data_IF_285307483557
#
_entry.id   IF_285307483557
#
_cell.length_a   1.000
_cell.length_b   1.000
_cell.length_c   1.000
_cell.angle_alpha   90.00
_cell.angle_beta   90.00
_cell.angle_gamma   90.00
#
_symmetry.space_group_name_H-M   'P 1'
#
loop_
_entity.id
_entity.type
_entity.pdbx_description
1 polymer ?
#
# COMPACT_ATOMS: atom_id res chain seq x y z
N UNK A 1 -21.96 -23.35 -7.01
CA UNK A 1 -21.64 -22.47 -8.11
C UNK A 1 -22.68 -22.62 -9.27
N UNK A 2 -22.47 -21.13 -9.81
CA UNK A 2 -23.07 -21.02 -11.34
C UNK A 2 -22.60 -21.97 -12.60
N UNK A 3 -23.39 -22.34 -13.23
CA UNK A 3 -22.59 -23.28 -14.23
C UNK A 3 -23.62 -22.34 -16.06
N UNK A 4 -22.49 -21.79 -16.90
CA UNK A 4 -23.04 -20.72 -17.97
C UNK A 4 -22.25 -21.73 -19.19
N UNK A 5 -23.58 -22.49 -20.30
CA UNK A 5 -22.84 -23.21 -21.00
C UNK A 5 -23.55 -22.13 -22.31
N UNK A 6 -22.56 -22.21 -23.26
CA UNK A 6 -23.08 -22.06 -24.61
C UNK A 6 -21.72 -22.60 -26.10
N UNK A 7 -22.63 -22.50 -27.07
CA UNK A 7 -21.98 -23.40 -28.23
C UNK A 7 -21.63 -22.50 -29.40
N UNK A 8 -21.04 -22.38 -29.92
CA UNK A 8 -20.17 -21.88 -31.04
C UNK A 8 -20.67 -22.02 -32.66
N UNK A 9 -21.84 -23.35 -32.30
CA UNK A 9 -22.20 -23.71 -33.99
C UNK A 9 -21.79 -24.23 -34.52
N UNK A 10 -20.17 -24.23 -34.01
CA UNK A 10 -19.03 -25.19 -35.10
C UNK A 10 -18.12 -26.41 -34.34
N UNK A 11 -18.74 -26.49 -33.08
CA UNK A 11 -18.75 -27.94 -32.85
C UNK A 11 -17.72 -27.90 -31.36
N UNK A 12 -18.07 -26.76 -30.76
CA UNK A 12 -17.02 -26.20 -30.01
C UNK A 12 -18.17 -26.11 -28.49
N UNK A 13 -18.31 -26.75 -27.26
CA UNK A 13 -18.81 -26.53 -25.76
C UNK A 13 -18.19 -25.62 -25.03
N UNK A 14 -18.45 -24.65 -24.72
CA UNK A 14 -17.96 -24.08 -23.80
C UNK A 14 -19.11 -23.87 -22.36
N UNK A 15 -18.08 -23.91 -21.76
CA UNK A 15 -18.90 -24.09 -19.81
C UNK A 15 -17.77 -23.45 -19.07
N UNK A 16 -18.53 -22.30 -18.08
CA UNK A 16 -17.82 -21.67 -16.88
C UNK A 16 -18.65 -21.91 -16.05
N UNK A 17 -17.72 -22.86 -15.22
CA UNK A 17 -18.15 -22.90 -13.87
C UNK A 17 -17.90 -21.81 -12.48
N UNK A 18 -18.43 -21.06 -12.29
CA UNK A 18 -18.29 -19.92 -11.18
C UNK A 18 -18.82 -20.43 -9.86
N UNK A 19 -18.19 -20.07 -8.90
CA UNK A 19 -18.16 -20.08 -7.64
C UNK A 19 -17.27 -19.31 -6.92
N UNK A 20 -17.73 -18.76 -5.43
CA UNK A 20 -17.45 -17.75 -4.73
C UNK A 20 -17.28 -18.45 -2.88
N UNK A 21 -15.79 -17.75 -2.49
CA UNK A 21 -15.90 -18.00 -1.23
C UNK A 21 -16.36 -17.06 -0.07
N UNK A 22 -16.10 -17.10 0.85
CA UNK A 22 -16.71 -16.95 1.88
C UNK A 22 -15.63 -15.13 2.25
N UNK A 23 -14.91 -14.99 1.77
CA UNK A 23 -14.11 -14.18 1.52
C UNK A 23 -13.76 -13.20 0.02
N UNK A 24 -14.49 -13.65 -1.04
CA UNK A 24 -14.61 -12.76 -1.98
C UNK A 24 -13.93 -13.13 -3.05
N UNK A 25 -13.13 -14.37 -2.70
CA UNK A 25 -12.44 -14.90 -4.13
C UNK A 25 -13.44 -16.10 -4.63
N UNK A 26 -13.23 -15.77 -5.97
CA UNK A 26 -14.51 -16.13 -7.28
C UNK A 26 -13.37 -17.32 -7.72
N UNK A 27 -13.75 -18.56 -7.99
CA UNK A 27 -12.89 -19.22 -8.68
C UNK A 27 -13.52 -19.56 -10.43
N UNK A 28 -13.33 -19.45 -11.45
CA UNK A 28 -13.46 -19.48 -12.55
C UNK A 28 -13.07 -20.59 -13.31
N UNK A 29 -13.74 -21.79 -13.36
CA UNK A 29 -13.84 -22.97 -14.33
C UNK A 29 -13.68 -22.77 -15.82
N UNK A 30 -12.91 -22.44 -16.56
CA UNK A 30 -13.64 -22.22 -17.79
C UNK A 30 -13.30 -23.77 -18.47
N UNK A 31 -14.17 -24.47 -19.21
CA UNK A 31 -14.27 -25.88 -19.62
C UNK A 31 -14.50 -25.70 -21.14
N UNK A 32 -13.63 -26.12 -22.04
CA UNK A 32 -14.75 -26.22 -23.36
C UNK A 32 -14.21 -27.94 -24.03
N UNK A 33 -14.66 -28.32 -24.68
CA UNK A 33 -15.29 -29.64 -25.38
C UNK A 33 -15.22 -29.20 -26.78
N UNK A 34 -14.65 -30.07 -27.58
CA UNK A 34 -14.19 -30.15 -28.87
C UNK A 34 -14.82 -31.34 -29.44
N UNK A 35 -16.15 -31.01 -29.84
CA UNK A 35 -16.73 -32.67 -29.97
C UNK A 35 -16.74 -32.41 -32.24
N UNK A 36 -15.73 -31.81 -32.63
CA UNK A 36 -15.54 -31.80 -34.00
C UNK A 36 -13.78 -32.97 -34.28
N UNK A 37 -13.39 -32.82 -35.23
CA UNK A 37 -12.62 -34.49 -35.60
C UNK A 37 -11.01 -33.74 -35.71
N UNK A 38 -11.30 -32.26 -35.47
CA UNK A 38 -10.00 -31.61 -35.77
C UNK A 38 -9.67 -31.13 -34.55
N UNK A 39 -7.82 -30.73 -33.86
CA UNK A 39 -7.70 -30.27 -33.08
C UNK A 39 -7.63 -28.35 -33.66
N UNK A 40 -8.42 -28.39 -31.96
CA UNK A 40 -8.37 -26.76 -31.84
C UNK A 40 -7.42 -26.24 -30.82
N UNK A 41 -6.77 -24.92 -31.28
CA UNK A 41 -5.94 -24.10 -30.53
C UNK A 41 -6.84 -22.79 -29.99
N UNK A 42 -6.95 -22.74 -28.85
CA UNK A 42 -7.31 -21.61 -27.54
C UNK A 42 -6.31 -20.75 -26.69
N UNK A 43 -6.71 -19.99 -26.02
CA UNK A 43 -6.00 -18.97 -25.08
C UNK A 43 -7.22 -18.82 -24.10
N UNK A 44 -6.73 -19.17 -22.69
CA UNK A 44 -7.76 -18.08 -21.78
C UNK A 44 -7.50 -17.02 -21.68
N UNK A 45 -8.40 -16.11 -21.46
CA UNK A 45 -8.55 -14.89 -21.15
C UNK A 45 -9.23 -14.61 -20.11
N UNK A 46 -9.01 -13.24 -19.36
CA UNK A 46 -9.69 -12.57 -18.87
C UNK A 46 -9.61 -11.09 -18.28
N UNK A 47 -10.38 -10.42 -17.90
CA UNK A 47 -10.56 -8.96 -17.79
C UNK A 47 -11.05 -8.37 -16.75
N UNK A 48 -10.84 -7.40 -16.25
CA UNK A 48 -11.37 -6.45 -15.65
C UNK A 48 -11.13 -4.80 -16.31
N UNK A 49 -12.60 -4.89 -16.11
CA UNK A 49 -12.54 -2.43 -16.68
C UNK A 49 -13.21 -2.24 -15.78
N UNK A 50 -12.53 -0.81 -15.66
CA UNK A 50 -13.15 0.21 -14.82
C UNK A 50 -13.81 1.29 -15.82
N UNK A 51 -14.56 1.72 -15.45
CA UNK A 51 -15.41 2.93 -16.60
C UNK A 51 -15.61 4.22 -15.66
N UNK A 52 -15.20 4.87 -16.78
CA UNK A 52 -14.40 6.88 -16.15
C UNK A 52 -13.65 7.10 -15.84
N UNK A 53 -13.48 8.07 -15.09
CA UNK A 53 -12.21 8.36 -14.55
C UNK A 53 -12.55 8.16 -12.98
N UNK A 54 -11.76 7.46 -12.25
CA UNK A 54 -12.46 7.57 -10.77
C UNK A 54 -11.73 8.60 -10.13
N UNK A 55 -12.09 9.32 -8.71
CA UNK A 55 -11.63 10.39 -8.03
C UNK A 55 -10.71 9.18 -7.24
N UNK A 56 -9.57 9.81 -7.47
CA UNK A 56 -8.52 9.13 -6.37
C UNK A 56 -8.05 9.99 -5.18
N UNK A 57 -7.46 9.55 -4.44
CA UNK A 57 -7.02 10.41 -3.08
C UNK A 57 -6.28 11.23 -3.55
N UNK A 58 -5.40 11.17 -4.74
CA UNK A 58 -4.41 11.67 -5.14
C UNK A 58 -3.18 12.59 -4.17
N UNK A 59 -3.13 11.38 -3.15
CA UNK A 59 -1.90 11.62 -2.44
C UNK A 59 -0.84 10.31 -2.42
N UNK A 60 0.55 10.94 -2.80
CA UNK A 60 1.56 10.61 -3.52
C UNK A 60 2.28 9.69 -2.81
N UNK A 61 2.00 9.19 -1.28
CA UNK A 61 2.57 7.98 -0.97
C UNK A 61 1.56 6.74 -0.79
N UNK A 62 0.11 6.74 -1.76
CA UNK A 62 -0.97 5.90 -1.81
C UNK A 62 -0.92 5.64 -3.55
N UNK A 63 -0.74 4.41 -3.71
CA UNK A 63 -1.06 3.96 -5.42
C UNK A 63 -2.45 3.87 -5.29
N UNK A 64 -3.07 4.30 -6.34
CA UNK A 64 -4.53 4.12 -6.93
C UNK A 64 -4.78 4.09 -7.93
N UNK A 65 -4.71 2.56 -9.08
CA UNK A 65 -4.77 2.51 -10.41
C UNK A 65 -4.13 1.17 -10.32
N UNK A 66 -4.61 0.87 -11.72
CA UNK A 66 -3.31 -0.38 -12.06
C UNK A 66 -2.32 -1.06 -11.61
N UNK A 67 -2.33 -2.01 -11.31
CA UNK A 67 -1.20 -2.53 -10.85
C UNK A 67 -1.36 -3.92 -11.29
N UNK A 68 -0.23 -4.93 -10.91
CA UNK A 68 -0.19 -6.73 -11.10
C UNK A 68 1.27 -7.06 -10.57
N UNK A 69 1.62 -7.86 -10.46
CA UNK A 69 3.20 -8.87 -10.05
C UNK A 69 3.00 -9.80 -11.57
N UNK A 70 4.69 -9.84 -11.87
CA UNK A 70 5.02 -10.43 -12.91
C UNK A 70 6.52 -10.23 -12.83
N UNK A 71 6.33 -11.80 -12.80
CA UNK A 71 8.11 -12.41 -12.24
C UNK A 71 8.52 -12.25 -10.86
N UNK A 72 7.36 -11.94 -10.25
CA UNK A 72 7.53 -11.60 -8.52
C UNK A 72 7.78 -10.22 -8.56
N UNK A 73 7.73 -9.24 -9.16
CA UNK A 73 7.97 -7.45 -9.45
C UNK A 73 7.37 -7.15 -9.46
N UNK A 74 6.16 -6.45 -8.32
CA UNK A 74 5.27 -4.95 -8.50
C UNK A 74 5.39 -4.21 -9.41
N UNK A 75 4.40 -4.24 -10.62
CA UNK A 75 4.50 -3.01 -11.40
C UNK A 75 2.97 -2.45 -10.95
N UNK A 76 3.20 -0.75 -10.72
CA UNK A 76 2.18 -0.37 -10.86
C UNK A 76 2.37 1.16 -11.89
N UNK A 77 0.84 1.75 -12.43
CA UNK A 77 0.65 2.44 -13.28
C UNK A 77 -0.49 3.30 -12.98
N UNK A 78 -0.26 4.73 -13.20
CA UNK A 78 -1.26 5.84 -13.12
C UNK A 78 -2.56 5.80 -14.34
N UNK A 79 -3.50 6.39 -13.76
CA UNK A 79 -4.40 5.97 -14.53
C UNK A 79 -4.12 6.81 -16.11
N UNK A 80 -3.42 8.57 -15.67
CA UNK A 80 -2.21 8.61 -16.72
C UNK A 80 -1.61 8.66 -17.91
N UNK A 81 -0.91 7.44 -17.25
CA UNK A 81 0.36 6.50 -17.91
C UNK A 81 -0.41 6.02 -19.06
N UNK A 82 -1.60 5.64 -18.72
CA UNK A 82 -3.00 4.24 -19.30
C UNK A 82 -3.27 5.06 -20.68
N UNK A 83 -3.74 6.31 -19.90
CA UNK A 83 -4.88 7.59 -21.28
C UNK A 83 -3.22 7.91 -22.41
N UNK A 84 -1.99 8.10 -22.06
CA UNK A 84 -0.99 8.33 -23.08
C UNK A 84 -0.92 7.60 -23.68
N UNK A 85 -0.90 6.04 -22.95
CA UNK A 85 -0.24 4.52 -23.92
C UNK A 85 -1.54 4.62 -24.83
N UNK A 86 -2.81 4.79 -24.51
CA UNK A 86 -3.98 4.71 -25.31
C UNK A 86 -4.56 2.84 -25.44
N UNK A 87 -5.18 2.48 -26.79
CA UNK A 87 -5.48 1.32 -26.98
C UNK A 87 -4.32 0.76 -26.97
N UNK A 88 -2.91 0.82 -27.57
CA UNK A 88 -1.88 -0.05 -27.92
C UNK A 88 -1.38 -0.95 -26.48
N UNK A 89 -2.04 -0.05 -25.29
CA UNK A 89 -1.59 -0.53 -24.09
C UNK A 89 -0.49 -0.58 -24.06
N UNK A 90 0.31 -1.45 -22.38
CA UNK A 90 1.54 -2.08 -22.21
C UNK A 90 1.42 -3.12 -21.50
N UNK A 91 1.73 -4.56 -22.73
CA UNK A 91 1.61 -5.21 -22.15
C UNK A 91 3.46 -5.88 -21.85
N UNK A 92 3.17 -6.70 -20.88
CA UNK A 92 4.16 -7.54 -20.11
C UNK A 92 3.83 -9.07 -20.42
N UNK A 93 5.06 -9.89 -20.91
CA UNK A 93 5.13 -11.20 -21.21
C UNK A 93 5.72 -11.92 -20.00
N UNK A 94 5.24 -12.69 -18.86
CA UNK A 94 5.71 -13.52 -17.89
C UNK A 94 6.82 -14.35 -18.17
N UNK A 95 8.16 -14.42 -17.69
CA UNK A 95 9.33 -15.62 -18.38
C UNK A 95 8.86 -17.16 -17.09
N UNK A 96 8.59 -16.08 -15.97
CA UNK A 96 8.16 -17.54 -14.69
C UNK A 96 6.80 -17.60 -15.00
N UNK A 97 5.81 -19.11 -14.52
CA UNK A 97 5.12 -19.04 -14.11
C UNK A 97 4.06 -18.31 -12.85
N UNK A 98 2.78 -18.06 -13.29
CA UNK A 98 2.11 -17.11 -12.04
C UNK A 98 2.11 -15.62 -12.49
N UNK A 99 1.19 -15.03 -11.66
CA UNK A 99 1.21 -13.55 -11.30
C UNK A 99 0.06 -13.48 -11.00
N UNK A 100 -0.33 -11.91 -11.40
CA UNK A 100 -2.02 -11.31 -11.18
C UNK A 100 -1.96 -9.91 -11.78
N UNK A 101 -3.19 -9.79 -12.35
CA UNK A 101 -2.87 -8.17 -12.28
C UNK A 101 -4.22 -7.65 -12.00
N UNK A 102 -4.54 -6.33 -11.91
CA UNK A 102 -5.93 -5.48 -11.33
C UNK A 102 -5.84 -4.66 -11.36
N UNK A 103 -7.06 -3.48 -10.55
CA UNK A 103 -7.28 -2.34 -10.43
C UNK A 103 -7.52 -2.50 -8.49
N UNK A 104 -7.05 -1.06 -8.33
CA UNK A 104 -6.42 -0.96 -6.58
C UNK A 104 -7.46 0.55 -6.21
N UNK A 105 -8.12 0.59 -5.49
CA UNK A 105 -8.69 1.74 -4.70
C UNK A 105 -7.80 1.51 -3.26
N UNK A 106 -7.82 2.44 -2.40
CA UNK A 106 -7.03 3.09 -0.90
C UNK A 106 -7.56 1.56 -0.06
N UNK A 107 -8.38 0.76 -0.12
CA UNK A 107 -8.85 -0.64 0.37
C UNK A 107 -9.72 -1.77 -0.31
N UNK A 108 -9.57 -1.24 -1.65
CA UNK A 108 -10.55 -2.25 -2.25
C UNK A 108 -9.66 -2.61 -3.35
N UNK A 109 -10.03 -3.72 -3.80
CA UNK A 109 -8.86 -4.63 -5.09
C UNK A 109 -9.85 -5.13 -6.01
N UNK A 110 -9.77 -4.89 -7.54
CA UNK A 110 -10.29 -6.69 -8.27
C UNK A 110 -9.02 -7.05 -8.64
N UNK A 111 -8.94 -7.88 -8.76
CA UNK A 111 -7.54 -8.36 -9.60
C UNK A 111 -8.14 -9.97 -10.24
N UNK A 112 -7.17 -10.20 -11.49
CA UNK A 112 -7.51 -11.26 -12.30
C UNK A 112 -5.96 -12.05 -11.42
N UNK A 113 -6.37 -13.49 -11.81
CA UNK A 113 -5.18 -13.98 -10.85
C UNK A 113 -5.10 -15.71 -11.95
N UNK A 114 -4.56 -15.78 -13.24
CA UNK A 114 -4.71 -16.75 -13.83
C UNK A 114 -4.01 -18.12 -13.12
N UNK A 115 -4.13 -19.07 -14.44
CA UNK A 115 -3.23 -20.05 -13.56
C UNK A 115 -2.38 -19.95 -13.12
N UNK A 116 -1.82 -20.48 -11.63
CA UNK A 116 -0.19 -19.97 -11.27
C UNK A 116 0.82 -21.01 -11.88
N UNK A 117 0.34 -22.16 -12.35
CA UNK A 117 1.20 -23.18 -12.70
C UNK A 117 1.86 -22.82 -14.23
N UNK A 118 1.34 -21.95 -15.13
CA UNK A 118 1.46 -21.41 -16.35
C UNK A 118 2.12 -19.82 -16.59
N UNK A 119 2.61 -19.28 -18.14
CA UNK A 119 2.87 -18.45 -17.87
C UNK A 119 2.04 -17.65 -18.61
N UNK A 120 1.62 -16.10 -18.34
CA UNK A 120 0.53 -15.18 -19.28
C UNK A 120 1.12 -14.28 -19.69
N UNK A 121 0.77 -13.52 -20.77
CA UNK A 121 1.13 -11.97 -21.20
C UNK A 121 -0.40 -11.15 -20.98
N UNK A 122 -0.13 -10.39 -19.64
CA UNK A 122 -0.93 -9.51 -19.01
C UNK A 122 -0.47 -7.78 -20.14
N UNK A 123 -2.01 -6.94 -19.79
CA UNK A 123 -1.66 -5.86 -20.61
C UNK A 123 -2.93 -5.11 -19.59
N UNK A 124 -2.13 -4.05 -18.97
CA UNK A 124 -2.60 -2.63 -19.12
C UNK A 124 -2.96 -1.67 -20.43
N UNK A 125 -4.41 -0.85 -20.36
CA UNK A 125 -4.64 -0.60 -21.40
C UNK A 125 -5.76 0.86 -21.43
N UNK A 126 -6.02 1.87 -21.65
CA UNK A 126 -7.01 2.68 -21.47
C UNK A 126 -7.75 2.26 -23.35
N UNK A 127 -8.83 2.21 -23.41
CA UNK A 127 -9.61 2.15 -24.40
C UNK A 127 -10.95 3.38 -24.39
N UNK A 128 -10.52 4.04 -25.49
CA UNK A 128 -10.92 5.19 -25.63
C UNK A 128 -12.58 5.31 -26.26
N UNK A 129 -12.86 4.65 -26.99
CA UNK A 129 -14.28 4.28 -27.31
C UNK A 129 -15.05 4.15 -26.00
N UNK A 130 -14.90 3.44 -25.01
CA UNK A 130 -15.75 3.91 -23.65
C UNK A 130 -15.03 4.43 -22.73
N UNK A 131 -14.43 5.09 -22.58
CA UNK A 131 -13.56 5.89 -21.85
C UNK A 131 -13.07 5.28 -20.38
N UNK A 132 -12.72 4.03 -20.68
CA UNK A 132 -12.42 2.86 -19.52
C UNK A 132 -11.12 2.37 -19.54
N UNK A 133 -10.06 1.93 -18.52
CA UNK A 133 -9.25 0.95 -17.98
C UNK A 133 -9.33 -0.29 -18.14
N UNK A 134 -8.71 -0.80 -18.89
CA UNK A 134 -8.58 -2.48 -19.13
C UNK A 134 -7.17 -3.30 -18.44
N UNK A 135 -7.44 -4.06 -17.61
CA UNK A 135 -6.28 -4.98 -17.26
C UNK A 135 -7.04 -6.08 -17.38
N UNK A 136 -5.99 -7.08 -18.29
CA UNK A 136 -6.61 -8.21 -18.60
C UNK A 136 -5.17 -9.42 -18.92
N UNK A 137 -5.32 -10.25 -19.02
CA UNK A 137 -4.33 -11.47 -19.47
C UNK A 137 -5.01 -12.63 -20.59
N UNK A 138 -3.63 -12.88 -20.49
CA UNK A 138 -3.93 -14.00 -22.04
C UNK A 138 -3.04 -15.39 -21.94
N UNK A 139 -3.27 -16.39 -20.96
CA UNK A 139 -2.54 -17.53 -20.66
C UNK A 139 -1.92 -18.09 -22.29
N UNK A 140 -1.29 -19.48 -22.16
CA UNK A 140 -0.56 -20.26 -23.06
C UNK A 140 -1.50 -20.22 -23.83
N UNK A 141 -1.18 -21.42 -25.34
CA UNK A 141 -1.61 -22.17 -26.01
C UNK A 141 -2.48 -23.51 -25.35
N UNK A 142 -3.60 -23.30 -25.41
CA UNK A 142 -4.13 -25.02 -25.44
C UNK A 142 -4.66 -25.30 -26.20
N UNK A 143 -3.51 -26.55 -26.75
CA UNK A 143 -4.23 -27.68 -27.66
C UNK A 143 -5.36 -28.41 -27.03
N UNK A 144 -6.96 -27.98 -27.42
CA UNK A 144 -7.50 -29.24 -27.32
C UNK A 144 -7.92 -30.29 -28.41
N UNK A 145 -7.50 -31.60 -28.45
CA UNK A 145 -7.29 -32.83 -29.45
C UNK A 145 -8.91 -32.90 -29.96
N UNK A 146 -9.00 -33.15 -31.43
CA UNK A 146 -10.14 -34.00 -31.98
C UNK A 146 -10.86 -35.04 -30.47
N UNK A 147 -12.44 -34.58 -30.29
CA UNK A 147 -13.02 -35.12 -29.31
C UNK A 147 -12.32 -34.98 -27.77
N UNK A 148 -11.88 -34.00 -27.67
CA UNK A 148 -11.25 -33.80 -26.73
C UNK A 148 -12.00 -32.55 -25.87
N UNK A 149 -11.47 -32.67 -24.34
CA UNK A 149 -12.15 -31.82 -23.60
C UNK A 149 -10.74 -30.89 -22.49
N UNK A 150 -10.64 -29.64 -22.35
CA UNK A 150 -9.76 -28.80 -21.46
C UNK A 150 -10.47 -28.55 -20.51
N UNK A 151 -9.67 -28.08 -19.35
CA UNK A 151 -10.25 -26.80 -18.08
C UNK A 151 -9.44 -26.20 -16.91
N UNK A 152 -9.64 -25.26 -17.41
CA UNK A 152 -8.67 -24.07 -16.90
C UNK A 152 -9.51 -23.50 -15.92
N UNK A 153 -8.24 -23.34 -14.84
CA UNK A 153 -8.90 -22.41 -13.48
C UNK A 153 -7.78 -21.38 -13.39
N UNK A 154 -9.00 -19.70 -13.90
CA UNK A 154 -8.40 -18.60 -12.97
C UNK A 154 -9.24 -18.51 -11.92
N UNK A 155 -8.79 -17.09 -11.21
CA UNK A 155 -9.30 -16.82 -10.13
C UNK A 155 -10.01 -15.38 -10.09
N UNK A 156 -10.99 -14.29 -9.72
CA UNK A 156 -10.82 -13.26 -9.52
C UNK A 156 -11.05 -12.70 -8.23
N UNK A 157 -10.11 -11.80 -7.44
CA UNK A 157 -10.73 -11.66 -6.19
C UNK A 157 -10.95 -9.74 -6.56
N UNK A 158 -12.35 -10.06 -5.42
CA UNK A 158 -12.96 -8.95 -5.59
C UNK A 158 -13.46 -8.12 -3.88
N UNK A 159 -12.74 -7.20 -3.27
CA UNK A 159 -12.61 -7.02 -1.93
C UNK A 159 -11.62 -6.20 -1.33
N UNK A 160 -12.05 -6.31 -0.07
CA UNK A 160 -11.12 -5.45 0.87
C UNK A 160 -9.53 -6.07 0.76
N UNK A 161 -8.52 -5.33 0.97
CA UNK A 161 -7.08 -5.77 1.05
C UNK A 161 -6.98 -6.11 2.63
N UNK A 162 -7.16 -7.16 3.10
CA UNK A 162 -6.92 -7.06 4.37
C UNK A 162 -5.80 -8.69 4.62
N UNK A 163 -4.47 -7.64 5.30
CA UNK A 163 -3.22 -8.41 5.17
C UNK A 163 -3.46 -9.92 5.19
N UNK A 164 -3.89 -10.03 6.48
CA UNK A 164 -3.70 -11.42 6.96
C UNK A 164 -4.60 -12.84 5.60
N UNK A 165 -5.80 -11.67 5.20
CA UNK A 165 -6.32 -12.62 4.13
C UNK A 165 -5.56 -12.83 2.79
N UNK A 166 -4.76 -11.72 2.45
CA UNK A 166 -4.41 -11.73 1.00
C UNK A 166 -2.96 -12.90 1.68
N UNK A 167 -2.41 -12.64 2.32
CA UNK A 167 -1.29 -14.01 3.05
C UNK A 167 -1.69 -15.14 2.82
N UNK A 168 -2.91 -15.21 3.45
CA UNK A 168 -3.70 -17.04 3.10
C UNK A 168 -3.79 -16.88 1.86
N UNK A 169 -4.09 -15.97 0.86
CA UNK A 169 -4.48 -16.86 -0.40
C UNK A 169 -3.34 -16.67 -0.79
N UNK A 170 -1.64 -16.54 -0.96
CA UNK A 170 -1.11 -16.32 -1.03
C UNK A 170 -0.39 -17.60 -0.88
N UNK A 171 -0.77 -18.10 0.25
CA UNK A 171 -0.29 -19.38 1.09
C UNK A 171 -1.23 -20.63 0.37
N UNK A 172 -2.31 -20.56 0.58
CA UNK A 172 -2.95 -21.71 -0.30
C UNK A 172 -3.45 -21.62 -1.68
N UNK A 173 -3.12 -20.83 -2.44
CA UNK A 173 -3.63 -20.63 -3.99
C UNK A 173 -1.94 -20.73 -4.50
N UNK A 174 -0.81 -20.63 -3.50
CA UNK A 174 0.36 -19.96 -4.51
C UNK A 174 0.12 -19.17 -5.10
N UNK A 175 -0.46 -17.99 -5.08
CA UNK A 175 -0.62 -16.35 -5.62
C UNK A 175 0.57 -15.64 -5.22
N UNK A 176 1.34 -15.84 -5.97
CA UNK A 176 2.63 -15.18 -6.08
C UNK A 176 3.10 -13.35 -5.40
N UNK A 177 3.47 -13.07 -4.73
CA UNK A 177 3.15 -12.28 -3.77
C UNK A 177 2.08 -11.32 -3.78
N UNK A 178 0.69 -11.46 -2.82
CA UNK A 178 -0.09 -11.19 -3.21
C UNK A 178 -0.34 -10.45 -2.32
N UNK A 179 0.34 -10.50 -0.95
CA UNK A 179 0.25 -8.83 -0.17
C UNK A 179 0.67 -8.06 -0.84
N UNK A 180 1.37 -7.76 -1.61
CA UNK A 180 1.63 -6.55 -2.33
C UNK A 180 0.62 -6.14 -3.05
N UNK A 181 -0.48 -5.85 -3.32
CA UNK A 181 -1.33 -5.49 -3.64
C UNK A 181 -1.73 -4.61 -2.27
N UNK A 182 -1.58 -4.83 -1.15
CA UNK A 182 -1.39 -3.58 -0.09
C UNK A 182 0.12 -2.78 -0.18
N UNK A 183 -0.06 -1.23 -0.77
CA UNK A 183 0.61 -0.27 -0.88
C UNK A 183 2.12 -0.51 0.62
N UNK A 184 2.97 -0.68 0.54
CA UNK A 184 3.56 -0.60 2.13
C UNK A 184 4.54 0.13 1.98
N UNK A 185 4.77 0.68 0.61
CA UNK A 185 5.78 1.86 0.46
C UNK A 185 7.02 1.38 0.04
N UNK A 186 8.15 2.04 0.60
CA UNK A 186 9.68 1.67 0.52
C UNK A 186 10.04 0.72 1.91
N UNK A 187 9.77 0.98 2.88
CA UNK A 187 10.25 0.40 3.89
C UNK A 187 9.10 -0.61 4.37
N UNK A 188 8.79 -1.27 3.40
CA UNK A 188 8.48 -3.11 3.19
C UNK A 188 8.46 -3.40 4.17
N UNK A 189 10.09 -3.80 4.62
CA UNK A 189 10.50 -4.60 5.02
C UNK A 189 10.19 -4.13 7.20
N UNK A 190 10.08 -2.83 7.66
CA UNK A 190 9.63 -2.40 8.05
C UNK A 190 7.80 -2.29 8.64
N UNK A 191 7.46 -1.65 7.37
CA UNK A 191 6.04 -1.88 7.26
C UNK A 191 5.22 -2.66 7.69
N UNK A 192 5.70 -3.83 6.78
CA UNK A 192 4.54 -5.16 7.21
C UNK A 192 4.86 -5.72 8.41
N UNK A 193 6.07 -5.55 9.40
CA UNK A 193 6.29 -5.85 10.51
C UNK A 193 5.61 -5.03 11.78
N UNK A 194 5.16 -4.27 11.42
CA UNK A 194 4.20 -3.27 12.07
C UNK A 194 3.05 -3.33 11.74
N UNK A 195 2.37 -3.84 10.63
CA UNK A 195 1.23 -3.65 10.56
C UNK A 195 0.62 -5.15 11.54
N UNK A 196 1.25 -6.56 11.54
CA UNK A 196 1.50 -7.59 12.57
C UNK A 196 1.11 -7.23 13.75
N UNK A 197 2.37 -6.51 13.89
CA UNK A 197 2.04 -5.86 15.89
C UNK A 197 0.97 -5.30 16.27
N UNK A 198 0.58 -3.97 15.05
CA UNK A 198 -0.53 -3.53 15.50
C UNK A 198 -2.22 -4.46 15.51
N UNK A 199 -1.78 -5.35 14.48
CA UNK A 199 -3.30 -6.42 14.45
C UNK A 199 -3.19 -7.49 15.93
N UNK A 200 -1.92 -7.76 16.35
CA UNK A 200 -1.83 -8.70 17.44
C UNK A 200 -2.46 -7.80 18.81
N UNK A 201 -1.33 -6.30 18.56
CA UNK A 201 -1.96 -5.67 19.53
C UNK A 201 -3.05 -5.31 19.95
N UNK A 202 -4.23 -5.16 18.62
CA UNK A 202 -5.68 -5.15 19.24
C UNK A 202 -6.54 -6.22 19.21
N UNK A 203 -5.90 -7.49 18.68
CA UNK A 203 -6.53 -8.52 19.51
C UNK A 203 -6.54 -8.98 20.47
N UNK A 204 -5.48 -8.54 21.68
CA UNK A 204 -5.57 -8.53 23.09
C UNK A 204 -5.78 -7.24 23.66
N UNK A 205 -6.33 -5.84 23.43
CA UNK A 205 -6.53 -4.82 23.57
C UNK A 205 -8.48 -4.77 23.24
N UNK A 206 -8.37 -5.24 22.26
CA UNK A 206 -9.46 -4.77 21.95
C UNK A 206 -10.18 -3.67 20.70
N UNK A 207 -8.54 -2.69 20.73
CA UNK A 207 -9.15 -1.10 20.65
C UNK A 207 -7.89 -0.85 19.83
N UNK A 208 -8.00 -0.38 18.84
CA UNK A 208 -6.35 -0.43 17.30
C UNK A 208 -6.05 0.99 18.29
N UNK A 209 -6.48 2.27 18.70
CA UNK A 209 -5.89 3.45 19.51
C UNK A 209 -5.25 2.95 20.18
N UNK A 210 -5.60 1.80 21.20
CA UNK A 210 -4.68 1.39 22.42
C UNK A 210 -3.76 0.82 21.95
N UNK A 211 -3.54 -0.28 20.87
CA UNK A 211 -2.81 -0.92 19.93
C UNK A 211 -1.69 -0.09 19.37
N UNK A 212 -2.44 1.24 18.78
CA UNK A 212 -1.47 2.40 18.28
C UNK A 212 -0.15 3.01 19.54
N UNK A 213 -1.20 2.97 20.69
CA UNK A 213 -0.44 3.72 21.80
C UNK A 213 0.59 2.93 22.50
N UNK A 214 0.30 1.27 22.54
CA UNK A 214 1.12 0.25 23.36
C UNK A 214 2.34 0.23 22.14
N UNK A 215 2.57 -0.33 20.81
CA UNK A 215 3.57 -0.11 20.12
C UNK A 215 4.18 1.15 20.09
N UNK A 216 3.68 2.48 19.82
CA UNK A 216 4.47 3.39 20.56
C UNK A 216 5.14 3.45 21.46
N UNK A 217 4.96 3.23 22.72
CA UNK A 217 5.88 2.92 23.35
C UNK A 217 6.74 1.84 23.42
N UNK A 218 6.56 0.97 23.14
CA UNK A 218 7.60 -0.71 22.61
C UNK A 218 8.33 0.22 21.87
N UNK A 219 8.40 1.35 20.46
CA UNK A 219 9.08 1.41 19.61
C UNK A 219 9.74 2.61 20.83
N UNK A 220 9.52 3.63 21.32
CA UNK A 220 9.81 4.60 22.45
C UNK A 220 10.75 3.58 23.64
N UNK A 221 10.92 2.63 24.05
CA UNK A 221 11.62 1.71 24.75
C UNK A 221 12.24 1.50 24.05
N UNK A 222 12.23 0.62 22.75
CA UNK A 222 13.63 0.16 21.82
C UNK A 222 14.63 1.48 21.38
N UNK A 223 13.79 2.34 21.23
CA UNK A 223 14.95 3.91 21.04
C UNK A 223 15.61 4.21 22.23
N UNK A 224 14.95 4.11 23.37
CA UNK A 224 15.80 4.86 24.74
C UNK A 224 17.05 5.03 24.94
N UNK A 225 17.93 3.90 24.64
CA UNK A 225 19.37 3.89 24.90
C UNK A 225 19.88 5.42 23.64
N UNK A 226 19.43 5.02 22.61
CA UNK A 226 19.59 6.04 21.44
C UNK A 226 19.48 7.01 22.03
N UNK A 227 18.34 7.48 22.29
CA UNK A 227 17.79 8.70 22.70
C UNK A 227 18.70 9.74 23.93
N UNK A 228 18.76 8.59 24.95
CA UNK A 228 19.78 9.07 26.38
C UNK A 228 20.86 9.39 25.65
N UNK A 229 21.52 9.12 25.01
CA UNK A 229 23.03 8.95 23.99
C UNK A 229 22.95 10.16 23.62
N UNK A 230 21.86 10.45 22.85
CA UNK A 230 21.87 11.98 22.14
C UNK A 230 21.52 12.74 22.92
N UNK A 231 20.60 12.89 24.27
CA UNK A 231 20.71 13.69 24.69
C UNK A 231 21.38 14.78 25.78
N UNK A 232 22.76 13.00 26.23
CA UNK A 232 23.68 13.51 26.80
C UNK A 232 24.97 14.35 25.93
N UNK A 233 24.81 14.21 24.95
CA UNK A 233 25.76 14.38 23.74
C UNK A 233 25.53 16.39 23.41
N UNK A 234 23.71 16.49 23.72
CA UNK A 234 23.37 17.69 22.82
C UNK A 234 23.57 18.21 24.76
N UNK A 235 23.15 17.93 26.04
CA UNK A 235 23.96 18.79 26.88
C UNK A 235 25.10 18.91 27.07
N UNK A 236 26.29 17.90 26.34
CA UNK A 236 27.39 18.39 26.65
C UNK A 236 27.62 19.55 25.44
N UNK A 237 27.09 19.96 24.66
CA UNK A 237 27.33 20.98 23.74
C UNK A 237 26.68 21.96 23.96
N UNK A 238 25.85 21.86 24.76
CA UNK A 238 25.22 23.29 25.65
C UNK A 238 26.59 23.89 26.40
N UNK A 239 27.19 23.08 27.34
CA UNK A 239 28.27 23.47 27.87
C UNK A 239 29.33 24.06 26.81
N UNK A 240 29.89 23.65 25.80
CA UNK A 240 30.67 24.41 25.08
C UNK A 240 29.71 25.65 24.29
N UNK A 241 28.89 25.98 24.41
CA UNK A 241 28.37 27.39 24.13
C UNK A 241 29.13 28.31 24.02
N UNK A 242 29.88 29.08 25.32
CA UNK A 242 30.20 30.07 25.48
C UNK A 242 31.54 29.87 24.75
N UNK A 243 32.00 28.67 25.00
CA UNK A 243 32.84 28.62 23.77
C UNK A 243 33.32 29.15 22.29
N UNK A 244 32.45 28.59 21.72
CA UNK A 244 31.55 28.66 20.41
C UNK A 244 31.46 29.72 20.21
N UNK A 245 30.75 30.54 21.23
CA UNK A 245 30.69 32.26 21.02
C UNK A 245 31.57 33.15 20.60
N UNK A 246 32.72 32.47 21.38
CA UNK A 246 34.11 33.42 21.71
C UNK A 246 34.49 32.98 20.20
N UNK A 247 34.91 31.65 19.50
CA UNK A 247 35.04 31.67 18.19
C UNK A 247 34.80 32.58 16.92
N UNK A 248 33.33 32.46 17.06
CA UNK A 248 32.75 33.12 16.49
C UNK A 248 32.97 34.65 16.57
N UNK A 249 32.72 34.93 17.42
CA UNK A 249 33.98 36.55 17.72
C UNK A 249 34.66 36.85 16.72
N UNK A 250 36.24 35.71 17.42
CA UNK A 250 37.39 35.71 17.04
C UNK A 250 37.74 35.46 15.71
N UNK A 251 36.81 34.79 14.91
CA UNK A 251 37.66 34.02 13.39
C UNK A 251 36.24 34.92 12.82
N UNK A 252 35.00 35.15 13.15
CA UNK A 252 34.00 35.73 12.11
C UNK A 252 33.91 35.61 10.57
N UNK A 253 35.04 36.56 10.67
CA UNK A 253 35.24 36.75 9.10
C UNK A 253 36.06 35.89 8.45
N UNK A 254 36.58 35.20 8.79
CA UNK A 254 37.36 34.03 8.57
C UNK A 254 36.31 32.57 8.67
N UNK A 255 35.46 32.13 8.11
CA UNK A 255 34.75 31.07 7.57
C UNK A 255 35.44 29.47 8.02
N UNK A 256 36.47 29.49 7.18
CA UNK A 256 37.49 28.30 7.16
C UNK A 256 37.96 27.92 8.23
N UNK A 257 38.64 29.18 8.67
CA UNK A 257 39.79 28.92 10.38
C UNK A 257 38.75 28.73 11.38
N UNK A 258 37.60 29.64 11.10
CA UNK A 258 36.16 29.26 12.58
C UNK A 258 35.80 27.79 12.51
N UNK A 259 35.89 27.20 11.20
CA UNK A 259 35.34 25.63 11.11
C UNK A 259 36.36 24.83 11.63
N UNK A 260 37.36 25.19 11.48
CA UNK A 260 38.41 24.57 11.83
C UNK A 260 38.68 24.29 13.53
N UNK A 261 38.98 25.50 13.98
CA UNK A 261 38.57 25.81 15.17
C UNK A 261 37.51 24.76 16.03
N UNK A 262 36.65 25.20 15.79
CA UNK A 262 34.81 24.23 15.76
C UNK A 262 35.27 23.39 15.77
N UNK A 263 35.49 22.47 14.86
CA UNK A 263 36.17 20.78 14.61
C UNK A 263 36.92 20.51 15.59
N UNK A 264 38.52 21.28 15.82
CA UNK A 264 39.69 20.98 16.88
C UNK A 264 38.50 21.10 18.11
N UNK A 265 37.87 21.89 18.91
CA UNK A 265 37.25 21.79 19.61
C UNK A 265 36.32 21.29 19.91
N UNK A 266 35.56 20.23 19.04
CA UNK A 266 34.28 19.33 18.70
C UNK A 266 35.52 18.04 19.70
N UNK A 267 36.88 18.01 18.77
CA UNK A 267 37.15 16.89 19.12
C UNK A 267 38.14 16.66 20.18
N UNK A 268 38.65 17.94 20.68
CA UNK A 268 39.21 18.65 21.80
C UNK A 268 38.54 17.92 23.15
N UNK A 269 37.25 18.00 23.58
CA UNK A 269 36.00 18.23 24.25
C UNK A 269 35.35 16.53 23.99
N UNK A 270 35.51 15.65 23.25
CA UNK A 270 35.32 14.94 23.01
C UNK A 270 33.86 14.46 22.44
N UNK A 271 33.55 15.72 21.93
CA UNK A 271 31.61 15.65 21.75
C UNK A 271 31.64 15.53 20.50
N UNK A 272 31.01 15.14 19.78
CA UNK A 272 30.02 15.02 18.19
C UNK A 272 28.98 15.55 18.01
N UNK A 273 28.91 16.52 17.41
CA UNK A 273 27.89 17.44 16.87
C UNK A 273 26.28 17.03 16.06
N UNK A 274 27.32 15.60 15.38
CA UNK A 274 26.14 14.42 14.69
C UNK A 274 25.19 13.72 15.81
N UNK A 275 25.53 13.55 16.67
CA UNK A 275 25.20 12.97 17.85
C UNK A 275 24.07 12.96 18.22
N UNK A 276 23.34 14.32 17.95
CA UNK A 276 22.15 14.81 18.89
C UNK A 276 20.59 14.59 17.37
N UNK A 277 21.21 14.49 16.32
CA UNK A 277 20.22 14.35 15.13
C UNK A 277 20.35 12.66 14.68
N UNK A 278 21.14 12.04 15.33
CA UNK A 278 21.08 10.56 15.24
C UNK A 278 19.64 10.01 15.42
N UNK A 279 19.02 10.17 16.77
CA UNK A 279 17.51 9.36 16.89
C UNK A 279 16.59 10.77 15.87
N UNK A 280 16.76 11.30 15.13
CA UNK A 280 15.68 11.99 14.31
C UNK A 280 15.84 11.22 12.63
N UNK A 281 17.13 10.58 12.55
CA UNK A 281 17.50 10.06 11.20
C UNK A 281 17.16 8.60 11.32
N UNK A 282 16.97 8.20 12.45
CA UNK A 282 16.84 6.61 12.91
C UNK A 282 15.03 6.93 13.23
N UNK A 283 14.57 8.03 13.76
CA UNK A 283 13.08 7.54 13.67
C UNK A 283 11.98 7.85 12.10
N UNK A 284 12.90 8.39 11.06
CA UNK A 284 12.23 9.02 10.31
C UNK A 284 11.77 7.58 9.11
N UNK A 285 12.55 6.71 9.37
CA UNK A 285 11.77 5.25 8.93
C UNK A 285 10.76 5.00 9.41
N UNK A 286 10.94 4.49 10.91
CA UNK A 286 9.86 4.36 11.95
C UNK A 286 8.80 4.99 11.96
N UNK A 287 9.06 6.32 11.26
CA UNK A 287 7.45 7.24 11.49
C UNK A 287 7.00 6.57 10.01
N UNK A 288 7.49 7.13 8.90
CA UNK A 288 6.90 6.65 7.48
C UNK A 288 5.93 5.14 7.19
N UNK A 289 7.47 3.86 8.00
CA UNK A 289 6.40 2.88 8.23
C UNK A 289 5.40 3.29 8.91
N UNK A 290 5.35 3.67 10.24
CA UNK A 290 4.01 3.63 11.09
C UNK A 290 2.69 4.45 10.58
N UNK A 291 3.35 5.17 10.02
CA UNK A 291 2.27 6.48 9.27
C UNK A 291 1.84 5.64 8.01
N UNK A 292 2.54 4.81 7.14
CA UNK A 292 1.47 4.22 6.25
C UNK A 292 1.05 3.24 6.43
N UNK A 293 1.29 2.31 7.61
CA UNK A 293 0.26 1.17 8.33
C UNK A 293 -1.01 1.92 8.91
N UNK A 294 -1.05 2.54 9.08
CA UNK A 294 -2.23 3.82 9.69
C UNK A 294 -3.09 4.16 8.51
N UNK A 295 -2.24 4.45 7.36
CA UNK A 295 -2.84 4.97 6.23
C UNK A 295 -3.62 4.46 5.51
N UNK A 296 -2.81 3.11 5.36
CA UNK A 296 -3.52 1.93 4.34
C UNK A 296 -4.53 0.71 4.48
N UNK A 297 -4.37 0.72 6.01
CA UNK A 297 -5.23 -0.24 6.75
C UNK A 297 -6.44 -0.04 6.28
N UNK A 298 -7.65 -0.77 6.14
CA UNK A 298 -8.68 -0.88 6.03
C UNK A 298 -8.96 -1.18 7.72
N UNK A 299 -8.29 -1.97 7.87
CA UNK A 299 -8.47 -2.26 9.75
C UNK A 299 -9.19 -0.93 10.64
N UNK A 300 -8.07 0.07 10.18
CA UNK A 300 -8.56 1.26 11.21
C UNK A 300 -10.10 2.31 10.71
N UNK A 301 -10.61 1.44 9.85
CA UNK A 301 -11.88 2.29 8.79
C UNK A 301 -12.94 2.11 9.86
N UNK A 302 -13.52 2.47 10.50
CA UNK A 302 -14.84 2.70 11.26
C UNK A 302 -14.16 1.97 12.54
N UNK A 303 -13.00 2.09 12.91
CA UNK A 303 -12.03 1.37 13.95
C UNK A 303 -12.40 2.60 15.44
N UNK A 304 -13.14 2.43 16.71
CA UNK A 304 -13.41 3.54 17.64
C UNK A 304 -11.80 3.55 18.28
N UNK A 305 -12.47 4.87 18.88
CA UNK A 305 -11.51 4.72 20.34
C UNK A 305 -11.87 5.63 21.27
N UNK A 306 -11.71 6.64 21.91
CA UNK A 306 -12.55 6.97 23.13
C UNK A 306 -13.04 8.50 22.87
N UNK A 307 -14.06 8.38 23.66
CA UNK A 307 -14.67 9.84 23.53
C UNK A 307 -15.48 10.35 21.90
N UNK A 308 -14.77 10.95 21.53
CA UNK A 308 -15.87 11.49 19.69
C UNK A 308 -15.38 11.16 18.88
N UNK A 309 -13.50 10.21 19.28
CA UNK A 309 -13.38 9.31 17.98
C UNK A 309 -13.98 8.24 17.94
N UNK A 310 -14.82 8.02 16.81
CA UNK A 310 -15.66 6.71 16.38
C UNK A 310 -14.94 6.22 15.39
N UNK A 311 -14.57 7.02 14.64
CA UNK A 311 -13.57 6.28 13.39
C UNK A 311 -12.31 6.76 13.28
N UNK A 312 -10.93 5.71 13.55
CA UNK A 312 -9.91 6.41 13.22
C UNK A 312 -9.16 7.23 12.22
N UNK A 313 -9.76 6.56 11.21
CA UNK A 313 -9.79 6.90 9.33
C UNK A 313 -10.37 7.92 9.25
N UNK A 314 -11.33 8.29 10.00
CA UNK A 314 -11.92 9.84 9.77
C UNK A 314 -11.46 10.76 10.29
N UNK A 315 -11.71 12.23 9.51
CA UNK A 315 -11.33 13.40 9.93
C UNK A 315 -11.66 13.78 11.80
N UNK A 316 -10.72 14.61 12.46
CA UNK A 316 -11.29 14.97 13.99
C UNK A 316 -12.29 15.49 13.39
N UNK A 317 -13.78 15.81 14.05
CA UNK A 317 -14.70 16.73 13.65
C UNK A 317 -14.87 17.48 15.02
N UNK A 318 -13.48 17.42 15.62
CA UNK A 318 -13.68 18.81 16.21
C UNK A 318 -12.94 20.07 15.58
N UNK A 319 -13.78 21.06 15.61
CA UNK A 319 -13.09 22.14 14.99
C UNK A 319 -13.23 23.42 15.81
N UNK A 320 -11.88 24.44 15.70
CA UNK A 320 -11.70 25.44 16.36
C UNK A 320 -13.08 26.75 16.04
N UNK A 321 -13.25 26.43 14.43
CA UNK A 321 -14.75 27.50 14.19
C UNK A 321 -16.17 26.65 14.74
N UNK A 322 -16.25 25.35 15.42
CA UNK A 322 -17.41 25.03 15.97
C UNK A 322 -17.64 24.62 17.13
N UNK A 323 -16.51 25.40 17.66
CA UNK A 323 -16.07 25.75 19.36
C UNK A 323 -16.17 24.32 19.49
N UNK A 324 -14.91 23.11 18.76
CA UNK A 324 -14.80 22.10 19.40
C UNK A 324 -16.52 21.11 19.17
N UNK A 325 -17.56 21.35 18.50
CA UNK A 325 -18.53 20.85 18.58
C UNK A 325 -19.43 21.29 19.10
N UNK A 326 -19.12 22.59 20.00
CA UNK A 326 -20.19 22.75 20.62
C UNK A 326 -21.57 23.60 19.82
N UNK A 327 -21.11 23.94 18.76
CA UNK A 327 -22.14 24.46 17.91
C UNK A 327 -22.64 23.48 16.62
N UNK A 328 -23.68 23.35 16.34
CA UNK A 328 -24.36 22.13 15.30
C UNK A 328 -24.41 22.86 14.52
N UNK A 329 -23.25 23.01 13.98
CA UNK A 329 -22.60 23.34 12.20
C UNK A 329 -21.43 22.39 11.93
N UNK A 330 -21.88 22.00 10.58
CA UNK A 330 -20.27 21.80 9.92
C UNK A 330 -19.58 22.54 9.51
N UNK A 331 -18.38 22.38 9.43
CA UNK A 331 -16.89 23.12 9.01
C UNK A 331 -16.55 22.32 7.79
N UNK A 332 -16.85 21.52 7.62
CA UNK A 332 -17.08 21.10 5.60
C UNK A 332 -16.82 21.95 4.98
N UNK A 333 -17.35 23.21 4.84
CA UNK A 333 -17.29 24.56 3.37
C UNK A 333 -15.78 24.94 3.69
N UNK A 334 -15.08 24.69 4.88
CA UNK A 334 -13.55 25.01 5.00
C UNK A 334 -12.58 24.56 4.31
N UNK A 335 -11.62 24.64 4.07
CA UNK A 335 -10.30 23.88 3.62
C UNK A 335 -10.07 23.29 5.03
N UNK A 336 -9.79 22.33 4.16
CA UNK A 336 -8.98 20.81 5.46
C UNK A 336 -7.81 21.28 6.25
N UNK A 337 -7.03 22.44 5.46
CA UNK A 337 -5.82 22.95 6.27
C UNK A 337 -6.48 24.28 7.34
N UNK A 338 -7.30 24.37 7.66
CA UNK A 338 -8.12 25.52 8.57
C UNK A 338 -8.87 24.68 9.32
N UNK A 339 -9.31 23.36 8.84
CA UNK A 339 -10.17 22.45 9.83
C UNK A 339 -9.63 21.57 10.73
N UNK A 340 -8.80 23.00 11.64
CA UNK A 340 -8.03 22.14 12.67
C UNK A 340 -8.63 22.15 14.22
N UNK A 341 -8.77 20.62 14.31
CA UNK A 341 -9.22 19.87 15.48
C UNK A 341 -8.23 20.31 17.06
N UNK A 342 -9.09 19.24 18.23
CA UNK A 342 -8.20 19.27 19.26
C UNK A 342 -6.94 18.42 19.18
N UNK A 343 -6.67 17.43 18.56
CA UNK A 343 -5.48 16.61 18.37
C UNK A 343 -4.48 17.16 17.51
N UNK A 344 -4.52 17.86 16.55
CA UNK A 344 -3.92 18.66 15.78
C UNK A 344 -3.03 20.13 16.76
N UNK A 345 -3.74 20.60 17.44
CA UNK A 345 -3.10 21.29 18.46
C UNK A 345 -2.79 20.89 19.55
N UNK A 346 -3.61 19.93 20.37
CA UNK A 346 -2.46 19.62 21.24
C UNK A 346 -1.35 19.12 20.58
N UNK A 347 -0.93 18.09 19.63
CA UNK A 347 0.53 18.00 19.15
C UNK A 347 1.51 18.93 18.77
N UNK A 348 0.75 20.34 18.39
CA UNK A 348 1.55 21.12 18.00
C UNK A 348 2.12 21.87 19.51
N UNK A 349 1.66 21.86 20.45
CA UNK A 349 1.60 22.61 21.58
C UNK A 349 2.41 21.81 22.70
N UNK A 350 2.64 20.08 22.52
CA UNK A 350 3.93 19.49 22.84
C UNK A 350 4.78 19.15 22.27
N UNK A 351 4.91 19.68 21.04
CA UNK A 351 6.52 19.39 20.09
C UNK A 351 6.92 21.05 20.22
#
# INVERSE_FOLDING_TARGET
GDVYKRQNGEGLRFSQIISIDDNYMIKVIQKVKNETNNSVNLYPYGLIRRSGEPKTTDFFVLHEGPLGVFDGSLKEHSYSDLKETGQKGMSIKTEENGGWIGITDKYWMAALIPDQSSKSNFTFRYVNNSASYQTDFLGELSKIPANGEIEIVSRVFSGAKKLNLLDKYEEDLKIKNFDLAIDFGWFYFLTKPFFYALSWANNILGNFGLAILAITVVVKIIFFPLANKSYKSMARMRVLTPQLQQLRERFGNDRQKMNMEMMALYKREKVNPAAGCLPILVQIPVFFALYKVLFVSIEMRQAPFFGWIKDLSALDPTSIFNLFGLLPYSTDFLPDFLNLGIWPLLMGATM
#
